data_IF_654629431635
#
_entry.id   IF_654629431635
#
_cell.length_a   1.000
_cell.length_b   1.000
_cell.length_c   1.000
_cell.angle_alpha   90.00
_cell.angle_beta   90.00
_cell.angle_gamma   90.00
#
_symmetry.space_group_name_H-M   'P 1'
#
loop_
_entity.id
_entity.type
_entity.pdbx_description
1 polymer ?
#
# COMPACT_ATOMS: atom_id res chain seq x y z
N UNK A 1 9.38 -9.61 -6.92
CA UNK A 1 9.32 -8.83 -5.71
C UNK A 1 9.69 -7.08 -6.19
N UNK A 2 9.14 -6.20 -6.35
CA UNK A 2 9.70 -4.87 -6.12
C UNK A 2 10.43 -4.98 -4.89
N UNK A 3 12.41 -4.04 -5.88
CA UNK A 3 13.09 -3.63 -4.93
C UNK A 3 11.78 -2.83 -3.85
N UNK A 4 12.55 -2.57 -2.70
CA UNK A 4 12.48 -1.60 -1.94
C UNK A 4 12.53 0.49 -2.09
N UNK A 5 13.84 0.57 -2.81
CA UNK A 5 13.99 1.19 -3.54
C UNK A 5 12.88 1.77 -4.90
N UNK A 6 12.07 0.48 -5.72
CA UNK A 6 11.67 0.78 -6.19
C UNK A 6 10.31 1.43 -6.08
N UNK A 7 9.40 0.74 -4.13
CA UNK A 7 8.58 1.22 -3.85
C UNK A 7 8.47 2.69 -3.45
N UNK A 8 9.58 2.80 -3.06
CA UNK A 8 9.85 4.50 -2.36
C UNK A 8 9.61 5.32 -3.50
N UNK A 9 10.52 5.37 -4.50
CA UNK A 9 10.66 5.80 -5.87
C UNK A 9 8.51 6.24 -6.02
N UNK A 10 8.04 5.06 -6.30
CA UNK A 10 6.74 4.92 -6.84
C UNK A 10 6.13 5.46 -6.01
N UNK A 11 6.10 5.45 -4.79
CA UNK A 11 5.17 6.18 -3.37
C UNK A 11 5.63 7.68 -3.61
N UNK A 12 6.92 7.83 -3.64
CA UNK A 12 7.13 9.47 -3.82
C UNK A 12 6.86 10.20 -4.88
N UNK A 13 6.41 9.14 -6.22
CA UNK A 13 5.86 10.09 -7.54
C UNK A 13 4.25 10.48 -7.08
N UNK A 14 3.49 8.93 -6.12
CA UNK A 14 2.18 9.20 -6.05
C UNK A 14 2.02 10.07 -5.39
N UNK A 15 2.87 10.54 -4.20
CA UNK A 15 2.35 11.92 -3.00
C UNK A 15 2.62 13.35 -3.82
N UNK A 16 3.46 12.99 -5.11
CA UNK A 16 3.56 14.59 -5.80
C UNK A 16 2.25 14.69 -6.63
N UNK A 17 0.80 13.55 -6.74
CA UNK A 17 0.25 13.79 -7.67
C UNK A 17 0.20 13.01 -8.49
N UNK A 18 1.39 11.96 -9.12
CA UNK A 18 1.66 11.13 -10.46
C UNK A 18 0.56 9.41 -10.05
N UNK A 19 -0.36 9.81 -10.76
CA UNK A 19 -1.43 8.86 -10.42
C UNK A 19 -1.20 7.53 -11.42
N UNK A 20 -0.65 8.04 -12.62
CA UNK A 20 0.14 6.45 -13.30
C UNK A 20 1.42 5.64 -11.99
N UNK A 21 1.86 6.42 -11.08
CA UNK A 21 2.89 5.88 -10.05
C UNK A 21 2.15 4.47 -9.34
N UNK A 22 0.46 4.65 -9.44
CA UNK A 22 -0.47 3.75 -8.28
C UNK A 22 -0.29 2.28 -9.33
N UNK A 23 -0.28 2.34 -10.18
CA UNK A 23 -0.84 1.00 -10.84
C UNK A 23 0.94 -0.24 -10.92
N UNK A 24 1.94 0.16 -11.31
CA UNK A 24 3.38 -0.69 -10.44
C UNK A 24 3.11 -0.89 -8.94
N UNK A 25 2.56 0.57 -8.22
CA UNK A 25 2.62 0.33 -6.88
C UNK A 25 1.65 -0.35 -6.39
N UNK A 26 0.74 -0.25 -6.83
CA UNK A 26 -0.68 -1.45 -6.07
C UNK A 26 -0.25 -3.14 -6.83
N UNK A 27 0.25 -3.11 -7.76
CA UNK A 27 0.75 -4.93 -8.33
C UNK A 27 2.10 -5.00 -7.26
N UNK A 28 2.95 -4.02 -5.98
CA UNK A 28 4.05 -3.99 -5.66
C UNK A 28 3.43 -4.65 -3.81
N UNK A 29 2.62 -3.83 -3.73
CA UNK A 29 1.88 -3.25 -2.28
C UNK A 29 0.77 -4.90 -2.06
N UNK A 30 -0.26 -5.26 -3.37
CA UNK A 30 -1.20 -5.87 -3.09
C UNK A 30 -0.42 -7.41 -2.05
N UNK A 31 0.39 -8.23 -2.85
CA UNK A 31 0.83 -9.72 -2.28
C UNK A 31 1.35 -9.11 -0.38
N UNK A 32 1.93 -8.27 -0.29
CA UNK A 32 2.30 -8.33 1.24
C UNK A 32 0.76 -7.68 1.93
N UNK A 33 0.31 -6.25 1.43
CA UNK A 33 -1.03 -6.20 2.11
C UNK A 33 -2.42 -7.24 2.89
N UNK A 34 -2.43 -7.90 1.05
CA UNK A 34 -3.31 -8.91 1.71
C UNK A 34 -2.85 -10.31 2.40
N UNK A 35 -1.47 -10.71 2.82
CA UNK A 35 -1.34 -11.26 3.67
C UNK A 35 -1.27 -10.79 4.46
N UNK A 36 -1.23 -9.27 5.08
CA UNK A 36 -1.25 -8.69 6.35
C UNK A 36 -2.92 -9.08 6.96
N UNK A 37 -3.80 -8.83 6.03
CA UNK A 37 -5.43 -8.95 6.34
C UNK A 37 -5.59 -10.70 6.16
N UNK A 38 -4.69 -11.32 5.51
CA UNK A 38 -5.46 -12.69 5.66
C UNK A 38 -4.48 -13.64 7.39
N UNK A 39 -3.73 -12.73 8.05
CA UNK A 39 -3.49 -13.13 9.33
C UNK A 39 -4.31 -12.66 10.97
N UNK A 40 -5.24 -11.30 10.20
CA UNK A 40 -6.50 -10.56 10.80
C UNK A 40 -7.82 -11.47 10.81
N UNK A 41 -8.20 -11.58 9.95
CA UNK A 41 -9.42 -11.61 9.03
C UNK A 41 -9.84 -13.14 8.26
N UNK A 42 -10.96 -13.23 8.77
CA UNK A 42 -11.11 -14.90 7.65
C UNK A 42 -11.16 -14.10 6.18
N UNK A 43 -11.03 -15.45 5.47
CA UNK A 43 -10.52 -15.50 4.26
C UNK A 43 -11.79 -14.72 3.14
N UNK A 44 -12.84 -14.80 3.66
CA UNK A 44 -13.91 -13.96 2.98
C UNK A 44 -14.07 -12.45 3.13
N UNK A 45 -13.32 -11.82 4.26
CA UNK A 45 -13.01 -10.07 3.99
C UNK A 45 -12.09 -9.82 4.13
N UNK A 46 -10.76 -10.78 3.89
CA UNK A 46 -9.78 -10.25 3.97
C UNK A 46 -9.32 -9.19 2.85
N UNK A 47 -9.75 -10.04 1.34
CA UNK A 47 -9.01 -9.67 -0.21
C UNK A 47 -10.08 -8.25 -0.19
N UNK A 48 -11.14 -8.08 0.41
CA UNK A 48 -12.03 -6.57 0.30
C UNK A 48 -11.34 -5.89 1.51
N UNK A 49 -10.69 -6.08 2.57
CA UNK A 49 -9.81 -5.05 3.68
C UNK A 49 -9.18 -4.31 3.02
N UNK A 50 -8.17 -5.74 2.17
CA UNK A 50 -6.82 -5.08 1.71
C UNK A 50 -7.03 -4.26 0.26
N UNK A 51 -7.91 -4.38 -0.35
CA UNK A 51 -8.11 -3.41 -1.03
C UNK A 51 -8.76 -2.26 -0.76
N UNK A 52 -9.63 -2.35 0.69
CA UNK A 52 -9.91 -0.81 0.98
C UNK A 52 -8.63 0.08 1.17
N UNK A 53 -7.59 -0.97 2.43
CA UNK A 53 -6.58 -0.24 2.29
C UNK A 53 -5.46 0.29 1.00
N UNK A 54 -5.62 -0.34 -0.09
CA UNK A 54 -5.46 -0.11 -1.17
C UNK A 54 -5.35 1.54 -1.71
N UNK A 55 -7.26 1.61 -1.61
CA UNK A 55 -7.61 2.87 -2.15
C UNK A 55 -7.90 4.21 -0.93
N UNK A 56 -6.87 3.84 0.58
CA UNK A 56 -7.08 4.52 1.50
C UNK A 56 -5.45 4.76 1.08
N UNK A 57 -4.33 3.87 0.92
CA UNK A 57 -2.97 4.61 0.26
C UNK A 57 -2.62 5.38 -0.89
N UNK A 58 -3.91 5.24 -1.95
CA UNK A 58 -3.77 6.15 -2.92
C UNK A 58 -4.43 7.82 -2.73
N UNK A 59 -5.48 7.33 -1.46
CA UNK A 59 -6.48 9.27 -1.26
C UNK A 59 -5.13 9.38 -0.24
N UNK A 60 -4.84 9.19 1.08
CA UNK A 60 -3.48 9.89 1.86
C UNK A 60 -2.13 9.64 0.93
N UNK A 61 -2.15 9.39 -0.26
CA UNK A 61 -0.54 9.07 -0.71
C UNK A 61 0.43 10.79 -0.18
N UNK A 62 -0.80 11.81 -0.58
CA UNK A 62 0.11 12.97 -0.62
C UNK A 62 0.49 13.50 1.01
N UNK A 63 -0.25 12.59 2.11
CA UNK A 63 0.47 12.57 3.41
C UNK A 63 1.73 11.45 3.97
N UNK A 64 2.10 11.14 2.84
CA UNK A 64 3.43 10.22 2.91
C UNK A 64 4.65 10.92 3.22
N UNK A 65 5.51 10.47 4.36
CA UNK A 65 6.75 10.94 4.51
C UNK A 65 7.67 10.17 3.86
N UNK A 66 8.23 10.75 2.55
CA UNK A 66 9.30 10.51 1.36
C UNK A 66 10.56 10.14 2.56
N UNK A 67 10.85 10.60 3.52
CA UNK A 67 12.27 10.19 4.02
C UNK A 67 12.05 9.09 4.93
N UNK A 68 10.90 8.37 4.83
CA UNK A 68 10.60 7.12 5.27
C UNK A 68 9.93 6.26 4.23
N UNK A 69 10.75 4.95 4.54
CA UNK A 69 10.16 3.80 3.72
C UNK A 69 8.38 3.54 3.58
N UNK A 70 8.42 3.29 2.14
CA UNK A 70 6.74 3.16 1.99
C UNK A 70 6.24 1.81 2.57
N UNK A 71 7.23 0.63 2.18
CA UNK A 71 6.14 -0.24 2.45
C UNK A 71 5.84 -0.29 4.26
N UNK A 72 6.01 -0.16 5.57
CA UNK A 72 5.83 0.05 6.71
C UNK A 72 4.68 1.05 7.01
N UNK A 73 4.61 2.01 5.97
CA UNK A 73 3.86 2.82 5.91
C UNK A 73 2.61 2.58 5.60
N UNK A 74 2.45 2.11 4.43
CA UNK A 74 1.20 1.19 3.29
C UNK A 74 0.55 0.05 4.25
N UNK A 75 1.54 -1.05 4.69
CA UNK A 75 1.11 -1.93 5.84
C UNK A 75 0.81 -1.92 7.28
N UNK A 76 0.96 -1.05 7.63
CA UNK A 76 0.23 -0.25 8.83
C UNK A 76 -1.35 0.36 8.86
N UNK A 77 -1.46 1.19 7.29
CA UNK A 77 -2.43 1.30 6.73
C UNK A 77 -3.59 -0.33 6.59
N UNK A 78 -2.68 -0.89 5.77
CA UNK A 78 -3.40 -2.77 5.92
C UNK A 78 -3.93 -3.27 7.15
N UNK A 79 -2.70 -2.98 8.53
CA UNK A 79 -3.30 -3.56 9.69
C UNK A 79 -4.19 -2.92 9.94
N UNK A 80 -4.68 -1.62 9.49
CA UNK A 80 -5.46 -0.76 10.87
C UNK A 80 -6.75 -0.71 9.95
N UNK A 81 -7.18 -1.70 9.02
CA UNK A 81 -8.10 -2.15 8.15
C UNK A 81 -8.61 -3.51 7.81
N UNK A 82 -7.97 -3.95 8.87
CA UNK A 82 -8.15 -5.80 9.30
C UNK A 82 -9.04 -6.37 10.30
#
# INVERSE_FOLDING_TARGET
MADSADLDMLMSRLAEGDRDAFSPLFRALWPPALKVCERMLPEADAADAAQGAMLKILERANEYDRARPALPWALGIAAWEC
#
